data_IF_042513008950
#
_entry.id   IF_042513008950
#
_cell.length_a   1.000
_cell.length_b   1.000
_cell.length_c   1.000
_cell.angle_alpha   90.00
_cell.angle_beta   90.00
_cell.angle_gamma   90.00
#
_symmetry.space_group_name_H-M   'P 1'
#
loop_
_entity.id
_entity.type
_entity.pdbx_description
1 polymer ?
#
# COMPACT_ATOMS: atom_id res chain seq x y z
N UNK A 1 -12.68 9.22 -86.18
CA UNK A 1 -11.98 8.64 -87.17
C UNK A 1 -10.68 8.28 -85.98
N UNK A 2 -10.54 7.24 -85.23
CA UNK A 2 -9.91 6.02 -85.96
C UNK A 2 -8.26 5.93 -85.54
N UNK A 3 -7.45 5.21 -85.09
CA UNK A 3 -7.52 4.15 -84.72
C UNK A 3 -6.23 4.03 -83.04
N UNK A 4 -6.72 2.56 -82.54
CA UNK A 4 -6.13 1.87 -81.70
C UNK A 4 -4.63 1.29 -82.78
N UNK A 5 -3.49 0.24 -82.29
CA UNK A 5 -2.99 0.39 -81.53
C UNK A 5 -1.55 -0.49 -81.76
N UNK A 6 -0.57 -0.57 -80.39
CA UNK A 6 0.28 -1.75 -80.32
C UNK A 6 1.58 -1.70 -80.92
N UNK A 7 2.61 -1.99 -79.83
CA UNK A 7 3.77 -3.37 -79.83
C UNK A 7 4.53 -2.70 -79.07
N UNK A 8 5.66 -2.90 -78.19
CA UNK A 8 6.63 -3.74 -78.55
C UNK A 8 8.26 -3.31 -77.89
N UNK A 9 8.48 -3.67 -77.00
CA UNK A 9 9.04 -4.16 -76.40
C UNK A 9 10.68 -3.73 -75.64
N UNK A 10 11.20 -4.57 -74.99
CA UNK A 10 12.46 -5.35 -74.71
C UNK A 10 13.78 -3.70 -74.21
N UNK A 11 13.27 -3.20 -73.08
CA UNK A 11 14.21 -2.37 -72.32
C UNK A 11 14.61 -2.87 -71.10
N UNK A 12 13.98 -3.94 -70.72
CA UNK A 12 14.08 -4.37 -69.28
C UNK A 12 14.86 -5.80 -68.39
N UNK A 13 15.48 -6.28 -69.55
CA UNK A 13 16.44 -7.48 -69.55
C UNK A 13 17.98 -6.93 -69.37
N UNK A 14 18.65 -6.13 -69.90
CA UNK A 14 19.65 -5.47 -69.93
C UNK A 14 20.12 -4.53 -68.44
N UNK A 15 18.92 -4.36 -67.54
CA UNK A 15 19.22 -3.18 -66.22
C UNK A 15 19.83 -4.24 -65.20
N UNK A 16 19.11 -5.99 -64.86
CA UNK A 16 19.32 -6.51 -64.04
C UNK A 16 20.30 -6.99 -63.45
N UNK A 17 21.53 -6.80 -64.57
CA UNK A 17 22.77 -7.46 -64.83
C UNK A 17 24.02 -6.89 -63.82
N UNK A 18 23.63 -5.71 -64.13
CA UNK A 18 24.89 -5.22 -63.62
C UNK A 18 24.43 -3.87 -61.58
N UNK A 19 23.54 -4.43 -61.33
CA UNK A 19 23.10 -4.00 -59.78
C UNK A 19 23.03 -5.30 -59.26
N UNK A 20 23.54 -6.28 -59.75
CA UNK A 20 23.78 -7.57 -58.77
C UNK A 20 25.42 -8.06 -58.47
N UNK A 21 26.24 -7.09 -58.40
CA UNK A 21 27.91 -7.03 -58.52
C UNK A 21 28.18 -6.22 -57.03
N UNK A 22 27.50 -5.08 -56.76
CA UNK A 22 27.72 -4.47 -55.83
C UNK A 22 27.07 -4.35 -54.40
N UNK A 23 26.28 -5.20 -53.93
CA UNK A 23 25.47 -5.58 -52.75
C UNK A 23 26.39 -6.52 -52.44
N UNK A 24 27.13 -7.24 -53.21
CA UNK A 24 28.10 -8.29 -52.31
C UNK A 24 29.36 -7.79 -50.98
N UNK A 25 29.75 -6.56 -51.00
CA UNK A 25 30.69 -6.24 -50.18
C UNK A 25 30.62 -6.26 -48.79
N UNK A 26 29.15 -5.27 -48.85
CA UNK A 26 28.69 -4.74 -47.94
C UNK A 26 28.56 -5.61 -46.07
N UNK A 27 27.96 -6.80 -46.62
CA UNK A 27 27.58 -7.56 -45.52
C UNK A 27 28.52 -9.14 -45.40
N UNK A 28 29.54 -9.47 -46.17
CA UNK A 28 30.22 -9.73 -45.39
C UNK A 28 31.22 -8.87 -44.68
N UNK A 29 31.64 -7.78 -44.66
CA UNK A 29 32.38 -7.51 -43.57
C UNK A 29 32.15 -7.71 -42.07
N UNK A 30 30.93 -7.40 -41.77
CA UNK A 30 29.96 -7.67 -40.65
C UNK A 30 30.17 -8.77 -40.13
N UNK A 31 29.72 -10.09 -40.66
CA UNK A 31 29.55 -11.33 -40.01
C UNK A 31 30.81 -11.78 -39.81
N UNK A 32 31.91 -11.25 -40.24
CA UNK A 32 33.63 -11.69 -40.09
C UNK A 32 33.81 -11.00 -38.62
N UNK A 33 33.22 -9.92 -38.35
CA UNK A 33 33.80 -8.85 -37.50
C UNK A 33 33.19 -10.06 -35.91
N UNK A 34 31.99 -10.08 -36.46
CA UNK A 34 31.63 -10.93 -34.67
C UNK A 34 31.79 -12.34 -34.75
N UNK A 35 32.56 -13.30 -35.51
CA UNK A 35 33.22 -14.38 -35.65
C UNK A 35 34.27 -14.22 -35.01
N UNK A 36 35.19 -13.09 -35.37
CA UNK A 36 36.29 -12.79 -34.83
C UNK A 36 36.64 -12.36 -33.69
N UNK A 37 35.19 -11.39 -32.87
CA UNK A 37 35.48 -11.30 -31.61
C UNK A 37 35.07 -12.32 -31.03
N UNK A 38 34.24 -13.58 -31.41
CA UNK A 38 33.79 -14.43 -30.46
C UNK A 38 34.93 -15.29 -31.11
N UNK A 39 36.12 -15.70 -31.52
CA UNK A 39 37.40 -16.28 -31.28
C UNK A 39 38.39 -15.49 -30.14
N UNK A 40 38.16 -14.20 -30.47
CA UNK A 40 38.99 -13.55 -29.55
C UNK A 40 38.67 -13.75 -27.92
N UNK A 41 37.05 -13.90 -27.78
CA UNK A 41 36.35 -14.15 -26.52
C UNK A 41 36.83 -15.49 -25.85
N UNK A 42 36.55 -16.19 -27.00
CA UNK A 42 36.88 -18.10 -26.74
C UNK A 42 38.12 -18.33 -26.59
N UNK A 43 39.09 -17.07 -26.36
CA UNK A 43 40.41 -17.69 -26.44
C UNK A 43 40.79 -16.85 -24.68
N UNK A 44 40.56 -15.89 -24.45
CA UNK A 44 40.34 -14.84 -23.22
C UNK A 44 39.79 -15.46 -21.87
N UNK A 45 38.59 -16.06 -22.23
CA UNK A 45 38.25 -17.12 -20.94
C UNK A 45 38.77 -18.29 -21.53
N UNK A 46 39.29 -18.85 -20.24
CA UNK A 46 39.53 -20.15 -20.26
C UNK A 46 38.21 -21.51 -20.00
N UNK A 47 38.23 -22.28 -21.58
CA UNK A 47 37.36 -23.27 -21.80
C UNK A 47 37.41 -24.33 -20.33
N UNK A 48 37.49 -24.02 -19.45
CA UNK A 48 37.29 -25.21 -18.37
C UNK A 48 35.75 -25.48 -18.21
N UNK A 49 35.46 -26.86 -18.82
CA UNK A 49 34.10 -26.97 -18.40
C UNK A 49 33.98 -26.73 -16.63
N UNK A 50 32.81 -26.06 -16.06
CA UNK A 50 32.95 -26.06 -14.94
C UNK A 50 32.59 -27.78 -14.28
N UNK A 51 33.09 -28.27 -13.40
CA UNK A 51 32.69 -29.34 -12.60
C UNK A 51 31.62 -29.16 -12.36
N UNK A 52 30.22 -30.40 -12.47
CA UNK A 52 29.36 -30.31 -11.79
C UNK A 52 28.92 -30.04 -10.50
N UNK A 53 30.05 -30.53 -9.57
CA UNK A 53 29.93 -30.65 -8.42
C UNK A 53 30.15 -29.08 -7.79
N UNK A 54 31.39 -28.55 -8.27
CA UNK A 54 31.52 -27.26 -8.11
C UNK A 54 31.35 -25.94 -8.40
N UNK A 55 30.16 -26.25 -9.43
CA UNK A 55 29.08 -24.97 -10.05
C UNK A 55 27.91 -25.32 -9.36
N UNK A 56 27.78 -26.51 -8.88
CA UNK A 56 26.41 -26.76 -7.48
C UNK A 56 26.94 -26.44 -6.12
N UNK A 57 28.08 -26.74 -5.85
CA UNK A 57 28.70 -25.97 -4.22
C UNK A 57 28.67 -24.39 -4.27
N UNK A 58 28.89 -23.83 -5.73
CA UNK A 58 29.17 -22.25 -5.90
C UNK A 58 27.86 -21.74 -5.91
N UNK A 59 26.41 -22.29 -6.55
CA UNK A 59 24.74 -21.85 -6.35
C UNK A 59 24.73 -22.07 -4.90
N UNK A 60 24.67 -23.08 -4.58
CA UNK A 60 24.46 -23.11 -2.99
C UNK A 60 24.86 -22.43 -2.18
N UNK A 61 26.70 -21.63 -2.21
CA UNK A 61 26.72 -21.01 -1.33
C UNK A 61 26.02 -19.67 -1.86
N UNK A 62 26.19 -19.09 -2.95
CA UNK A 62 25.48 -17.86 -3.35
C UNK A 62 24.13 -17.98 -2.59
N UNK A 63 23.46 -18.72 -2.92
CA UNK A 63 21.67 -18.96 -2.59
C UNK A 63 21.61 -18.82 -0.85
N UNK A 64 22.20 -19.12 -0.26
CA UNK A 64 22.77 -19.27 1.33
C UNK A 64 22.89 -18.22 1.60
N UNK A 65 24.48 -17.38 1.16
CA UNK A 65 24.62 -15.97 1.46
C UNK A 65 23.47 -14.95 0.95
N UNK A 66 22.95 -15.16 -0.23
CA UNK A 66 21.83 -14.28 -0.50
C UNK A 66 20.41 -14.52 0.39
N UNK A 67 20.07 -15.48 0.89
CA UNK A 67 19.16 -16.05 1.84
C UNK A 67 19.52 -15.40 2.81
N UNK A 68 20.73 -15.85 3.68
CA UNK A 68 21.26 -14.52 4.93
C UNK A 68 20.78 -13.54 4.57
N UNK A 69 21.57 -12.73 3.80
CA UNK A 69 21.93 -11.31 3.36
C UNK A 69 20.26 -10.68 3.20
N UNK A 70 19.07 -11.76 2.59
CA UNK A 70 18.22 -11.13 2.99
C UNK A 70 17.13 -11.17 3.97
N UNK A 71 17.69 -12.03 4.82
CA UNK A 71 17.27 -11.19 6.26
C UNK A 71 17.41 -10.22 6.94
N UNK A 72 18.56 -9.85 6.51
CA UNK A 72 19.11 -8.82 7.23
C UNK A 72 18.72 -7.30 6.35
N UNK A 73 18.17 -7.62 5.11
CA UNK A 73 17.47 -6.26 4.01
C UNK A 73 16.18 -6.46 4.40
N UNK A 74 15.19 -7.45 4.93
CA UNK A 74 14.02 -7.19 5.08
C UNK A 74 13.74 -7.15 6.42
N UNK A 75 14.22 -6.81 7.24
CA UNK A 75 13.38 -6.38 8.62
C UNK A 75 12.59 -5.49 8.33
N UNK A 76 12.41 -4.60 7.31
CA UNK A 76 11.46 -3.68 7.05
C UNK A 76 10.28 -3.38 6.32
N UNK A 77 10.30 -4.99 5.54
CA UNK A 77 9.16 -4.88 4.55
C UNK A 77 7.95 -5.61 5.67
N UNK A 78 8.19 -5.90 6.92
CA UNK A 78 7.05 -6.39 7.88
C UNK A 78 6.53 -5.71 8.56
N UNK A 79 6.40 -4.24 8.10
CA UNK A 79 5.69 -3.30 9.08
C UNK A 79 4.00 -3.73 9.09
N UNK A 80 3.86 -3.42 8.09
CA UNK A 80 2.21 -3.85 7.62
C UNK A 80 2.11 -4.46 6.19
N UNK A 81 1.25 -5.51 6.26
CA UNK A 81 0.92 -5.63 4.94
C UNK A 81 0.43 -4.96 4.08
N UNK A 82 0.84 -5.36 3.04
CA UNK A 82 0.15 -4.24 1.81
C UNK A 82 -0.98 -3.99 1.44
N UNK A 83 -2.03 -5.38 1.97
CA UNK A 83 -3.29 -5.36 2.47
C UNK A 83 -4.74 -4.63 3.10
N UNK A 84 -3.35 -4.21 4.32
CA UNK A 84 -3.85 -3.25 5.20
C UNK A 84 -3.61 -1.53 4.80
N UNK A 85 -2.79 -1.39 3.86
CA UNK A 85 -1.84 -0.51 3.69
C UNK A 85 -3.77 0.42 3.08
N UNK A 86 -3.68 1.51 4.04
CA UNK A 86 -4.92 2.72 3.24
C UNK A 86 -4.23 3.87 2.73
N UNK A 87 -4.35 4.52 1.15
CA UNK A 87 -3.80 5.96 0.59
C UNK A 87 -4.53 7.01 2.12
N UNK A 88 -3.62 7.63 1.96
CA UNK A 88 -4.18 9.01 3.17
C UNK A 88 -4.93 10.19 2.07
N UNK A 89 -6.61 9.67 2.74
CA UNK A 89 -7.27 10.58 2.19
C UNK A 89 -8.08 11.25 3.49
N UNK A 90 -7.62 12.78 3.58
CA UNK A 90 -8.08 14.04 4.51
C UNK A 90 -9.89 13.76 4.67
N UNK A 91 -10.14 13.84 6.20
CA UNK A 91 -11.65 13.30 6.15
C UNK A 91 -12.06 14.91 5.72
N UNK A 92 -13.53 15.62 5.91
CA UNK A 92 -14.19 16.26 5.51
C UNK A 92 -14.33 16.88 6.77
N UNK A 93 -14.78 18.66 6.64
CA UNK A 93 -15.15 19.15 8.09
C UNK A 93 -16.46 18.49 8.47
N UNK A 94 -17.02 18.09 7.38
CA UNK A 94 -18.92 17.54 7.98
C UNK A 94 -18.83 16.27 8.51
N UNK A 95 -17.74 15.52 7.72
CA UNK A 95 -17.42 14.27 8.75
C UNK A 95 -17.10 14.36 9.94
N UNK A 96 -15.98 15.05 9.99
CA UNK A 96 -15.16 15.76 11.46
C UNK A 96 -16.24 16.38 12.37
N UNK A 97 -17.21 17.10 12.31
CA UNK A 97 -18.22 17.65 12.59
C UNK A 97 -19.25 16.49 13.19
N UNK A 98 -19.31 15.27 12.33
CA UNK A 98 -20.28 14.44 12.30
C UNK A 98 -19.40 13.35 13.90
N UNK A 99 -18.49 13.30 13.26
CA UNK A 99 -17.61 12.32 14.51
C UNK A 99 -17.63 12.70 15.85
N UNK A 100 -17.09 14.19 15.68
CA UNK A 100 -17.43 14.72 16.62
C UNK A 100 -19.48 14.86 17.65
N UNK A 101 -19.82 15.04 17.11
CA UNK A 101 -21.59 14.89 17.27
C UNK A 101 -21.69 13.58 18.55
N UNK A 102 -21.06 12.51 17.75
CA UNK A 102 -21.08 11.17 17.89
C UNK A 102 -20.46 10.90 19.17
N UNK A 103 -19.38 11.77 19.77
CA UNK A 103 -18.82 11.46 20.71
C UNK A 103 -19.19 12.69 22.21
N UNK A 104 -20.23 13.51 21.71
CA UNK A 104 -20.92 14.44 22.49
C UNK A 104 -21.04 13.66 23.71
N UNK A 105 -20.85 14.04 24.98
CA UNK A 105 -21.01 13.57 26.20
C UNK A 105 -20.29 12.51 26.83
N UNK A 106 -19.23 12.09 25.63
CA UNK A 106 -17.83 11.28 25.86
C UNK A 106 -16.84 11.68 26.66
N UNK A 107 -15.97 10.97 27.42
CA UNK A 107 -14.91 11.92 28.10
C UNK A 107 -14.17 10.53 28.30
N UNK A 108 -12.77 10.73 28.36
CA UNK A 108 -11.69 10.20 28.61
C UNK A 108 -10.53 9.66 27.72
N UNK A 109 -9.80 8.74 27.07
CA UNK A 109 -8.59 8.54 26.21
C UNK A 109 -9.41 8.53 24.91
N UNK A 110 -8.67 8.84 23.91
CA UNK A 110 -9.49 8.56 22.70
C UNK A 110 -8.18 8.44 21.96
N UNK A 111 -8.28 7.26 20.79
CA UNK A 111 -7.26 6.54 19.77
C UNK A 111 -8.03 7.04 18.37
N UNK A 112 -7.26 7.75 17.85
CA UNK A 112 -6.80 8.09 16.00
C UNK A 112 -6.35 6.92 15.77
N UNK A 113 -6.85 6.15 14.76
CA UNK A 113 -6.25 5.04 13.86
C UNK A 113 -6.57 5.25 12.83
N UNK A 114 -4.92 5.62 12.05
CA UNK A 114 -4.89 6.45 10.79
C UNK A 114 -5.09 8.11 11.25
N UNK A 115 -4.35 8.50 12.22
CA UNK A 115 -4.77 10.02 12.28
C UNK A 115 -4.43 11.04 10.81
N UNK A 116 -3.30 10.58 10.19
CA UNK A 116 -3.58 11.28 9.20
C UNK A 116 -2.69 12.89 9.81
N UNK A 117 -3.26 13.86 9.15
CA UNK A 117 -2.62 15.47 9.97
C UNK A 117 -3.32 15.74 10.89
N UNK A 118 -4.18 14.78 11.44
CA UNK A 118 -4.39 15.32 12.91
C UNK A 118 -5.85 15.96 13.48
N UNK A 119 -5.91 16.04 12.07
CA UNK A 119 -7.56 16.76 12.55
C UNK A 119 -8.85 16.28 13.53
N UNK A 120 -8.64 14.98 13.48
CA UNK A 120 -9.87 14.89 14.46
C UNK A 120 -8.86 14.87 15.99
N UNK A 121 -7.87 14.32 16.27
CA UNK A 121 -7.31 14.46 17.29
C UNK A 121 -7.30 16.10 17.48
N UNK A 122 -7.04 16.61 16.88
CA UNK A 122 -7.37 17.99 16.98
C UNK A 122 -8.61 18.53 17.62
N UNK A 123 -9.65 18.21 17.24
CA UNK A 123 -11.14 18.88 17.08
C UNK A 123 -11.54 18.05 18.80
N UNK A 124 -10.88 16.72 18.68
CA UNK A 124 -11.72 16.25 19.60
C UNK A 124 -10.43 16.46 21.46
N UNK A 125 -8.93 17.02 20.94
CA UNK A 125 -8.45 17.24 21.83
C UNK A 125 -8.98 18.56 22.71
N UNK A 126 -9.37 19.38 21.37
CA UNK A 126 -10.17 21.06 21.88
C UNK A 126 -11.80 20.73 22.61
N UNK A 127 -12.16 19.24 22.62
CA UNK A 127 -13.49 19.10 22.82
C UNK A 127 -13.32 18.15 24.81
N UNK A 128 -11.71 18.42 24.92
CA UNK A 128 -11.41 17.85 26.51
C UNK A 128 -10.92 16.67 26.39
N UNK A 129 -11.15 15.72 25.16
CA UNK A 129 -10.29 13.79 25.68
C UNK A 129 -8.93 14.24 25.18
N UNK A 130 -8.23 13.00 26.28
CA UNK A 130 -6.90 13.00 26.02
C UNK A 130 -6.60 11.88 24.55
N UNK A 131 -5.79 12.50 23.60
CA UNK A 131 -5.91 12.00 22.29
C UNK A 131 -4.61 11.56 22.03
N UNK A 132 -4.49 10.39 21.48
CA UNK A 132 -3.35 9.59 20.60
C UNK A 132 -3.69 9.29 19.41
N UNK A 133 -3.02 10.19 18.52
CA UNK A 133 -3.08 10.02 17.06
C UNK A 133 -2.04 8.76 16.53
N UNK A 134 -2.34 7.80 15.95
CA UNK A 134 -1.80 6.50 15.42
C UNK A 134 -1.84 6.51 13.64
N UNK A 135 -0.45 7.22 13.42
CA UNK A 135 -0.06 7.04 11.62
C UNK A 135 1.45 6.02 11.34
N UNK A 136 1.59 5.48 10.30
CA UNK A 136 2.58 5.04 10.21
C UNK A 136 3.84 6.21 8.84
N UNK A 137 3.23 6.60 8.11
CA UNK A 137 3.29 7.94 7.41
C UNK A 137 4.37 9.14 8.38
N UNK A 138 5.72 8.84 8.47
CA UNK A 138 6.47 9.97 8.89
C UNK A 138 6.29 11.30 8.41
N UNK A 139 5.96 11.35 7.53
CA UNK A 139 5.89 13.02 7.12
C UNK A 139 4.58 13.64 7.51
N UNK A 140 3.51 12.61 7.73
CA UNK A 140 2.19 13.08 7.78
C UNK A 140 2.44 13.43 9.78
N UNK A 141 2.88 12.67 10.80
CA UNK A 141 3.64 12.60 11.88
C UNK A 141 4.09 13.64 12.34
N UNK A 142 5.03 14.05 11.28
CA UNK A 142 6.07 15.39 11.89
C UNK A 142 5.40 16.30 11.55
N UNK A 143 4.74 16.55 10.25
CA UNK A 143 3.34 17.43 10.14
C UNK A 143 2.63 17.81 11.35
N UNK A 144 1.63 16.92 11.90
CA UNK A 144 1.06 16.74 13.04
C UNK A 144 1.75 17.66 14.41
N UNK A 145 3.00 17.03 14.20
CA UNK A 145 3.42 17.38 15.54
C UNK A 145 3.55 18.62 15.97
N UNK A 146 4.33 19.27 14.27
CA UNK A 146 5.00 20.74 14.22
C UNK A 146 3.51 21.47 14.57
N UNK A 147 2.67 20.93 13.44
CA UNK A 147 1.21 21.80 14.14
C UNK A 147 0.66 21.83 15.29
N UNK A 148 0.97 20.62 16.16
CA UNK A 148 0.78 20.75 17.52
C UNK A 148 1.60 21.90 18.28
N UNK A 149 2.42 21.56 18.29
CA UNK A 149 3.76 22.63 18.51
C UNK A 149 3.35 23.99 18.00
N UNK A 150 3.03 24.27 17.04
CA UNK A 150 2.53 25.91 16.84
C UNK A 150 1.65 26.21 17.31
N UNK A 151 0.62 25.49 17.87
CA UNK A 151 -0.93 25.76 17.78
C UNK A 151 -0.99 25.51 19.65
N UNK A 152 0.25 25.41 20.48
CA UNK A 152 0.39 25.32 21.64
C UNK A 152 -0.35 23.80 21.97
N UNK A 153 -0.69 23.24 21.67
CA UNK A 153 -1.65 21.80 22.35
C UNK A 153 -0.52 20.95 22.91
N UNK A 154 -0.66 20.94 24.34
CA UNK A 154 0.58 20.16 25.11
C UNK A 154 0.54 18.61 25.16
N UNK A 155 1.43 18.11 25.01
CA UNK A 155 1.27 16.41 25.28
C UNK A 155 0.32 15.29 25.64
N UNK A 156 -0.12 15.87 26.87
CA UNK A 156 -1.25 15.34 27.89
C UNK A 156 -2.58 15.59 27.04
N UNK A 157 -2.66 16.11 26.40
CA UNK A 157 -3.95 16.61 25.85
C UNK A 157 -4.34 16.03 24.03
N UNK A 158 -2.90 16.05 23.22
CA UNK A 158 -2.47 15.20 21.99
C UNK A 158 -1.50 14.87 21.43
N UNK A 159 -1.42 13.70 21.33
CA UNK A 159 0.06 13.24 20.90
C UNK A 159 0.01 12.18 20.13
N UNK A 160 1.30 12.40 18.63
CA UNK A 160 1.16 12.00 17.52
C UNK A 160 1.82 10.87 17.86
N UNK A 161 1.64 9.66 17.38
CA UNK A 161 2.55 8.25 17.09
C UNK A 161 3.26 7.64 16.19
N UNK A 162 4.31 7.68 15.49
CA UNK A 162 4.60 6.83 14.79
C UNK A 162 4.62 5.47 15.04
N UNK A 163 3.34 5.10 14.46
CA UNK A 163 3.40 3.41 15.18
C UNK A 163 2.39 3.15 14.59
N UNK A 164 3.03 1.22 14.24
CA UNK A 164 1.49 0.30 13.19
C UNK A 164 0.08 0.52 14.38
N UNK A 165 -0.78 0.59 14.14
CA UNK A 165 -1.97 0.60 15.13
C UNK A 165 -2.57 -0.92 15.13
N UNK A 166 -2.19 -1.43 14.27
CA UNK A 166 -2.13 -2.96 14.63
C UNK A 166 -1.75 -4.03 15.28
N UNK A 167 -0.45 -3.27 15.96
CA UNK A 167 0.42 -3.65 16.78
C UNK A 167 0.75 -2.96 17.79
N UNK A 168 -0.56 -2.00 18.19
CA UNK A 168 -0.39 -1.39 19.34
C UNK A 168 -1.91 -2.16 20.25
N UNK A 169 -1.42 -2.25 21.44
CA UNK A 169 -2.45 -2.10 22.93
C UNK A 169 -3.34 -1.08 22.71
N UNK A 170 -4.87 -1.33 22.32
CA UNK A 170 -5.81 -0.35 22.47
C UNK A 170 -6.36 -0.42 23.85
N UNK A 171 -5.89 -1.46 24.49
CA UNK A 171 -7.35 -1.72 26.00
C UNK A 171 -7.00 -0.45 27.06
N UNK A 172 -6.24 0.37 26.95
CA UNK A 172 -6.40 2.09 27.94
C UNK A 172 -6.94 2.85 26.85
N UNK A 173 -7.59 2.39 26.16
CA UNK A 173 -8.34 3.67 25.52
C UNK A 173 -9.89 3.64 25.53
N UNK A 174 -11.04 4.49 26.01
CA UNK A 174 -12.64 4.30 25.90
C UNK A 174 -13.08 5.28 24.73
N UNK A 175 -12.43 5.36 23.92
CA UNK A 175 -13.00 6.29 22.38
C UNK A 175 -11.99 5.51 21.74
N UNK A 176 -12.70 5.07 20.10
CA UNK A 176 -11.72 5.23 19.26
C UNK A 176 -12.46 5.72 17.95
N UNK A 177 -11.76 6.43 16.95
CA UNK A 177 -12.00 6.73 15.84
C UNK A 177 -11.23 6.20 14.47
N UNK A 178 -12.40 5.51 13.69
CA UNK A 178 -10.93 5.02 12.21
C UNK A 178 -12.15 5.86 11.21
N UNK A 179 -11.34 6.21 10.21
CA UNK A 179 -11.09 6.40 8.83
C UNK A 179 -10.46 5.60 8.07
N UNK A 180 -10.80 4.82 7.52
CA UNK A 180 -10.06 3.68 6.85
C UNK A 180 -11.03 3.13 5.55
N UNK A 181 -9.95 2.41 4.76
CA UNK A 181 -11.10 1.16 3.60
C UNK A 181 -11.74 0.39 4.07
N UNK A 182 -12.88 0.20 3.37
CA UNK A 182 -13.84 -0.93 3.63
C UNK A 182 -12.92 -2.44 3.95
N UNK A 183 -12.15 -2.51 2.98
CA UNK A 183 -11.17 -3.89 3.16
C UNK A 183 -10.42 -4.44 4.47
N UNK A 184 -10.14 -3.40 5.18
CA UNK A 184 -9.77 -3.38 6.66
C UNK A 184 -10.47 -3.43 7.73
N UNK A 185 -11.83 -3.05 7.63
CA UNK A 185 -12.60 -2.74 8.33
C UNK A 185 -12.91 -4.21 9.38
N UNK A 186 -13.28 -5.00 8.64
CA UNK A 186 -13.67 -6.82 8.94
C UNK A 186 -12.04 -7.05 9.98
N UNK A 187 -11.32 -6.79 10.04
CA UNK A 187 -10.07 -6.95 10.57
C UNK A 187 -9.92 -6.08 11.61
N UNK A 188 -10.24 -4.99 11.48
CA UNK A 188 -9.97 -3.82 12.32
C UNK A 188 -11.08 -4.05 13.97
N UNK A 189 -12.55 -5.00 12.92
CA UNK A 189 -13.36 -4.91 14.09
C UNK A 189 -13.16 -6.29 15.09
N UNK A 190 -12.27 -7.54 14.51
CA UNK A 190 -12.31 -8.34 15.25
C UNK A 190 -11.34 -7.75 16.60
N UNK A 191 -10.18 -7.06 16.10
CA UNK A 191 -9.01 -6.36 16.96
C UNK A 191 -9.72 -5.48 18.22
N UNK A 192 -10.34 -4.86 17.77
CA UNK A 192 -11.56 -3.39 18.57
C UNK A 192 -12.00 -4.67 19.72
N UNK A 193 -12.53 -5.42 19.14
CA UNK A 193 -13.58 -6.65 19.95
C UNK A 193 -12.65 -7.45 20.74
N UNK A 194 -11.12 -7.74 20.52
CA UNK A 194 -10.57 -8.74 21.06
C UNK A 194 -10.09 -7.59 22.68
N UNK A 195 -9.79 -6.47 22.09
CA UNK A 195 -8.82 -5.50 23.02
C UNK A 195 -9.49 -4.24 24.14
N UNK A 196 -10.80 -3.64 23.29
CA UNK A 196 -11.29 -2.69 23.71
C UNK A 196 -11.71 -3.32 24.69
N UNK A 197 -12.33 -2.13 26.39
CA UNK A 197 -13.10 -2.54 27.32
C UNK A 197 -14.44 -2.65 26.97
N UNK A 198 -15.19 -2.77 27.63
CA UNK A 198 -16.96 -2.59 27.28
C UNK A 198 -17.36 -1.76 26.97
N UNK A 199 -16.85 -0.47 28.23
CA UNK A 199 -17.47 0.69 27.53
C UNK A 199 -17.00 1.26 27.11
N UNK A 200 -16.09 0.97 25.83
CA UNK A 200 -15.73 1.59 24.91
C UNK A 200 -16.64 1.79 23.62
N UNK A 201 -16.09 3.45 23.20
CA UNK A 201 -17.07 3.70 22.21
C UNK A 201 -16.15 3.63 20.79
N UNK A 202 -16.58 3.06 19.80
CA UNK A 202 -16.34 2.95 18.32
C UNK A 202 -16.40 3.73 17.47
N UNK A 203 -16.25 4.54 16.91
CA UNK A 203 -16.59 5.62 15.61
C UNK A 203 -15.88 5.29 14.31
N UNK A 204 -16.13 4.92 13.62
CA UNK A 204 -16.24 4.84 11.66
C UNK A 204 -16.95 5.50 11.13
N UNK A 205 -15.82 6.26 10.06
CA UNK A 205 -16.22 6.97 9.38
C UNK A 205 -15.96 6.31 8.07
N UNK A 206 -17.37 7.13 7.36
CA UNK A 206 -17.75 6.53 5.87
C UNK A 206 -18.01 5.31 5.55
N UNK A 207 -17.25 3.99 6.47
CA UNK A 207 -17.33 2.51 5.97
C UNK A 207 -18.06 1.91 7.80
N UNK A 208 -19.10 1.62 8.00
CA UNK A 208 -19.62 0.74 8.47
C UNK A 208 -18.58 -0.22 9.16
N UNK A 209 -18.42 -1.18 10.25
CA UNK A 209 -18.17 -2.53 10.41
C UNK A 209 -19.04 -3.23 10.12
N UNK A 210 -18.83 -4.68 9.30
CA UNK A 210 -19.15 -5.83 9.25
C UNK A 210 -20.15 -6.30 9.97
N UNK A 211 -21.10 -6.80 10.02
CA UNK A 211 -21.88 -7.09 11.12
C UNK A 211 -21.74 -6.85 12.49
N UNK A 212 -21.45 -5.54 12.50
CA UNK A 212 -21.59 -5.09 13.97
C UNK A 212 -23.20 -3.92 14.16
N UNK A 213 -23.90 -4.33 15.00
CA UNK A 213 -25.15 -3.06 15.29
C UNK A 213 -24.61 -2.13 15.72
N UNK A 214 -25.16 -1.25 14.65
CA UNK A 214 -24.63 1.03 15.22
C UNK A 214 -25.47 1.14 15.86
N UNK A 215 -25.44 1.32 16.89
CA UNK A 215 -26.25 1.84 17.99
C UNK A 215 -26.91 3.77 17.01
N UNK A 216 -26.15 3.58 16.16
CA UNK A 216 -26.27 5.83 15.89
C UNK A 216 -25.58 5.97 14.59
N UNK A 217 -25.68 6.62 13.91
CA UNK A 217 -25.37 7.15 12.75
C UNK A 217 -25.82 8.68 12.29
N UNK A 218 -24.41 9.30 12.20
CA UNK A 218 -25.37 10.84 11.83
C UNK A 218 -24.65 11.30 10.01
N UNK A 219 -24.78 12.39 9.76
CA UNK A 219 -24.48 12.53 8.08
C UNK A 219 -25.23 11.45 7.15
N UNK A 220 -24.83 11.48 6.05
CA UNK A 220 -25.20 10.90 4.63
C UNK A 220 -24.50 10.74 3.42
N UNK A 221 -24.14 9.74 3.34
CA UNK A 221 -23.25 9.19 1.77
C UNK A 221 -21.96 9.02 2.35
N UNK A 222 -21.41 10.21 1.39
CA UNK A 222 -19.54 10.40 1.81
C UNK A 222 -19.22 10.62 3.02
N UNK A 223 -20.26 11.33 3.94
CA UNK A 223 -19.88 11.85 5.25
C UNK A 223 -20.85 11.24 6.06
N UNK A 224 -21.41 10.29 5.98
CA UNK A 224 -21.84 8.81 7.36
C UNK A 224 -20.64 9.02 8.29
N UNK A 225 -21.16 8.71 9.47
CA UNK A 225 -20.44 8.53 10.38
C UNK A 225 -20.97 7.38 11.62
N UNK A 226 -20.55 6.02 11.68
CA UNK A 226 -21.45 5.16 12.27
C UNK A 226 -20.81 5.16 14.10
N UNK A 227 -21.89 5.27 15.10
CA UNK A 227 -21.11 4.96 16.28
C UNK A 227 -21.35 3.46 17.24
N UNK A 228 -20.78 2.44 17.93
CA UNK A 228 -20.88 1.07 18.05
C UNK A 228 -20.41 1.61 19.37
N UNK A 229 -21.33 0.82 20.47
CA UNK A 229 -20.40 0.38 21.82
C UNK A 229 -20.17 -1.14 22.11
N UNK A 230 -18.64 -1.24 22.47
CA UNK A 230 -18.05 -2.69 22.45
C UNK A 230 -18.89 -3.48 23.29
N UNK A 231 -19.36 -3.55 24.57
CA UNK A 231 -20.65 -4.44 25.14
C UNK A 231 -21.99 -4.59 24.23
N UNK A 232 -22.24 -3.92 24.01
CA UNK A 232 -23.44 -3.67 22.75
C UNK A 232 -23.44 -4.91 21.71
N UNK A 233 -22.07 -4.40 20.84
CA UNK A 233 -21.83 -5.70 20.13
C UNK A 233 -21.15 -6.76 20.27
N UNK A 234 -20.45 -7.15 21.26
CA UNK A 234 -20.04 -8.35 22.07
C UNK A 234 -21.34 -9.23 22.41
N UNK A 235 -22.37 -8.11 23.00
CA UNK A 235 -23.41 -9.30 23.55
C UNK A 235 -24.05 -9.88 22.33
N UNK A 236 -24.58 -8.39 21.12
CA UNK A 236 -25.11 -9.04 19.88
C UNK A 236 -24.11 -10.58 19.05
N UNK A 237 -23.29 -10.14 19.30
CA UNK A 237 -22.06 -10.96 18.56
C UNK A 237 -22.39 -12.64 18.89
N UNK A 238 -22.97 -12.35 20.64
CA UNK A 238 -23.06 -14.05 21.40
C UNK A 238 -24.47 -14.62 20.99
N UNK A 239 -25.37 -13.10 20.42
CA UNK A 239 -26.86 -14.10 20.21
C UNK A 239 -27.21 -14.28 19.14
N UNK A 240 -26.09 -13.68 18.34
CA UNK A 240 -26.11 -14.85 16.65
C UNK A 240 -25.98 -15.94 16.77
N UNK A 241 -26.55 -17.02 16.30
CA UNK A 241 -26.30 -18.57 16.32
C UNK A 241 -25.11 -18.51 14.90
N UNK A 242 -24.25 -19.21 14.80
CA UNK A 242 -23.38 -19.44 14.12
C UNK A 242 -24.16 -20.14 12.58
N UNK A 243 -24.61 -18.55 11.64
CA UNK A 243 -24.92 -19.11 10.42
C UNK A 243 -23.78 -19.39 9.68
N UNK A 244 -23.35 -20.38 9.91
CA UNK A 244 -22.34 -21.17 9.44
C UNK A 244 -22.87 -22.02 7.83
N UNK A 245 -22.55 -21.57 6.65
CA UNK A 245 -23.07 -22.29 5.74
C UNK A 245 -22.06 -21.91 4.52
#
# INVERSE_FOLDING_TARGET
>A
MTDCPLTGGSARAARQAECAADEGAGQFAMEDSIEVILQDCGRVLPTSRPHPVVSACTGALLTGLYGVWSLFVTPGFRKVPWRLKVPYLPSSKDQTLNTMKLLQGRTGRLADLGSGDGRLVFAASSAGFQCAGFEINSILVAYARSKALWTGVPPCQATFVKKDFWKTDLSSYNNVTAFLAPGVMGVLGEKLLKELPDDARVIACRFPFPNWPHQSSVGSGLDETFAYDIGTVRSHLRNVPNMTV
#
